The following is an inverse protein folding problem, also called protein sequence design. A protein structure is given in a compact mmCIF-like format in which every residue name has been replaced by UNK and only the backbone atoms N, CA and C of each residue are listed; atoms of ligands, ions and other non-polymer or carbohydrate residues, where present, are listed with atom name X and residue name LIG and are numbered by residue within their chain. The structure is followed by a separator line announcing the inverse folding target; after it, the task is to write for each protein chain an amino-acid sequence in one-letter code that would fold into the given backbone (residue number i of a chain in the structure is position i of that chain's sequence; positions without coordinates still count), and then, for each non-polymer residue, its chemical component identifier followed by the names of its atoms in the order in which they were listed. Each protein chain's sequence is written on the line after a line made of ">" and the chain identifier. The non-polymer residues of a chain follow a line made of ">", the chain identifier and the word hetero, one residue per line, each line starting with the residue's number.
data_IF_606116832143
#
_entry.id   IF_606116832143
#
_cell.length_a   1.000
_cell.length_b   1.000
_cell.length_c   1.000
_cell.angle_alpha   90.00
_cell.angle_beta   90.00
_cell.angle_gamma   90.00
#
_symmetry.space_group_name_H-M   'P 1'
#
loop_
_entity.id
_entity.type
_entity.pdbx_description
1 polymer ?
#
# COMPACT_ATOMS: atom_id res chain seq x y z
N UNK A 1 6.84 7.49 -7.74
CA UNK A 1 7.20 6.33 -8.04
C UNK A 1 6.70 5.03 -8.73
N UNK A 2 6.25 3.75 -9.04
CA UNK A 2 5.83 3.02 -10.06
C UNK A 2 6.09 1.81 -8.93
N UNK A 3 5.55 0.90 -10.26
CA UNK A 3 4.97 -0.34 -9.62
C UNK A 3 5.39 -1.14 -11.19
N UNK A 4 6.19 -2.29 -11.59
CA UNK A 4 6.13 -2.68 -12.81
C UNK A 4 5.26 -4.14 -12.80
N UNK A 5 4.81 -4.96 -12.02
CA UNK A 5 3.58 -5.54 -12.18
C UNK A 5 3.93 -7.04 -12.36
N UNK A 6 5.21 -7.35 -12.97
CA UNK A 6 6.06 -8.56 -13.04
C UNK A 6 7.23 -9.19 -12.37
N UNK A 7 7.26 -9.99 -11.93
CA UNK A 7 8.56 -10.42 -10.97
C UNK A 7 9.87 -9.51 -11.29
N UNK A 8 10.43 -9.54 -12.97
CA UNK A 8 11.27 -9.29 -13.55
C UNK A 8 11.38 -7.60 -13.01
N UNK A 9 10.67 -6.59 -13.12
CA UNK A 9 10.41 -5.47 -13.01
C UNK A 9 10.52 -4.91 -11.81
N UNK A 10 9.39 -5.48 -11.01
CA UNK A 10 9.43 -5.42 -9.83
C UNK A 10 10.80 -5.40 -8.78
N UNK A 11 11.57 -6.67 -9.59
CA UNK A 11 12.66 -6.94 -8.42
C UNK A 11 13.88 -5.63 -8.83
N UNK A 12 13.48 -5.70 -10.44
CA UNK A 12 14.92 -4.62 -11.32
C UNK A 12 14.68 -3.37 -10.48
N UNK A 13 13.23 -2.67 -10.06
CA UNK A 13 13.09 -1.22 -9.69
C UNK A 13 13.23 -1.59 -8.38
N UNK A 14 12.88 -2.49 -7.35
CA UNK A 14 13.81 -2.67 -6.16
C UNK A 14 15.60 -2.56 -5.94
N UNK A 15 15.85 -2.98 -6.75
CA UNK A 15 17.48 -3.53 -6.69
C UNK A 15 17.91 -1.64 -7.04
N UNK A 16 17.52 -0.98 -7.97
CA UNK A 16 17.45 0.56 -8.11
C UNK A 16 16.99 1.27 -7.14
N UNK A 17 16.25 1.09 -6.24
CA UNK A 17 15.78 1.84 -5.02
C UNK A 17 17.31 1.50 -3.81
N UNK A 18 18.13 0.02 -3.74
CA UNK A 18 18.57 -0.09 -2.77
C UNK A 18 20.41 0.72 -3.30
N UNK A 19 20.18 0.48 -4.71
CA UNK A 19 21.32 1.27 -5.33
C UNK A 19 21.56 2.63 -4.86
N UNK A 20 20.18 3.68 -5.13
CA UNK A 20 20.11 5.10 -4.84
C UNK A 20 20.11 4.91 -2.78
N UNK A 21 19.69 4.00 -2.66
CA UNK A 21 19.86 3.94 -0.71
C UNK A 21 21.53 4.09 -0.29
N UNK A 22 21.70 3.82 -1.37
CA UNK A 22 23.56 3.15 -1.17
C UNK A 22 24.24 4.78 -1.29
N UNK A 23 24.16 5.61 -2.43
CA UNK A 23 24.53 6.58 -3.15
C UNK A 23 24.01 8.07 -2.44
N UNK A 24 23.21 7.85 -1.98
CA UNK A 24 22.58 9.38 -1.17
C UNK A 24 22.41 8.94 0.17
N UNK A 25 22.55 10.25 0.56
CA UNK A 25 22.26 10.60 2.48
C UNK A 25 21.09 10.65 2.92
N UNK A 26 19.85 10.36 1.77
CA UNK A 26 18.53 10.34 2.40
C UNK A 26 18.08 9.33 2.79
N UNK A 27 17.13 9.13 3.90
CA UNK A 27 16.78 7.80 4.24
C UNK A 27 15.51 7.62 3.53
N UNK A 28 15.45 6.51 2.84
CA UNK A 28 15.39 6.18 1.62
C UNK A 28 14.50 4.51 2.00
N UNK A 29 12.81 4.14 1.80
CA UNK A 29 12.58 3.28 2.70
C UNK A 29 11.95 2.49 1.07
N UNK A 30 12.15 1.20 1.02
CA UNK A 30 12.08 0.40 -0.02
C UNK A 30 10.52 0.04 -0.19
N UNK A 31 9.21 -0.11 -1.01
CA UNK A 31 8.26 -0.78 -0.63
C UNK A 31 8.18 -1.51 -1.99
N UNK A 32 7.79 -2.88 -1.81
CA UNK A 32 7.30 -3.81 -3.03
C UNK A 32 5.54 -3.82 -2.90
N UNK A 33 5.85 -3.31 -4.29
CA UNK A 33 4.21 -2.74 -4.86
C UNK A 33 3.84 -3.75 -5.90
N UNK A 34 4.20 -4.60 -6.17
CA UNK A 34 3.37 -5.76 -7.06
C UNK A 34 2.00 -6.10 -6.99
N UNK A 35 1.35 -5.54 -6.02
CA UNK A 35 -0.07 -5.41 -5.71
C UNK A 35 -0.82 -4.46 -5.43
N UNK A 36 -0.27 -3.83 -6.74
CA UNK A 36 -1.38 -2.26 -6.65
C UNK A 36 -2.13 -2.50 -8.57
N UNK A 37 -1.54 -3.41 -9.00
CA UNK A 37 -2.93 -3.37 -10.22
C UNK A 37 -2.56 -5.28 -10.61
N UNK A 38 -3.78 -5.83 -11.38
CA UNK A 38 -3.19 -6.60 -11.91
C UNK A 38 -2.20 -6.90 -13.26
N UNK A 39 -0.82 -7.88 -13.09
CA UNK A 39 -0.39 -7.41 -14.20
C UNK A 39 -0.80 -8.04 -15.66
N UNK A 40 0.03 -7.46 -16.92
CA UNK A 40 -1.01 -8.04 -18.12
C UNK A 40 -1.16 -9.11 -18.66
N UNK A 41 -0.62 -9.76 -18.04
CA UNK A 41 -0.06 -11.17 -18.48
C UNK A 41 -1.70 -12.55 -17.61
N UNK A 42 -1.84 -11.44 -16.35
CA UNK A 42 -2.85 -12.01 -15.68
C UNK A 42 -4.34 -12.00 -16.16
N UNK A 43 -4.25 -10.56 -16.75
CA UNK A 43 -5.79 -10.40 -17.23
C UNK A 43 -7.17 -10.76 -17.09
N UNK A 44 -7.98 -10.76 -16.43
CA UNK A 44 -8.92 -11.77 -15.81
C UNK A 44 -8.48 -12.75 -15.11
N UNK A 45 -7.85 -12.98 -14.62
CA UNK A 45 -7.05 -14.30 -13.86
C UNK A 45 -6.41 -13.55 -12.45
N UNK A 46 -7.36 -12.93 -11.80
CA UNK A 46 -6.61 -11.90 -10.24
C UNK A 46 -6.24 -13.01 -9.51
N UNK A 47 -7.07 -13.80 -9.34
CA UNK A 47 -6.72 -15.01 -8.24
C UNK A 47 -5.23 -15.62 -8.43
N UNK A 48 -5.07 -15.94 -9.98
CA UNK A 48 -3.83 -16.77 -10.23
C UNK A 48 -2.38 -15.28 -9.95
N UNK A 49 -2.78 -14.31 -10.33
CA UNK A 49 -2.22 -13.53 -9.99
C UNK A 49 -1.44 -12.60 -8.64
N UNK A 50 -2.52 -12.80 -7.62
CA UNK A 50 -2.30 -12.80 -5.91
C UNK A 50 -1.62 -14.35 -5.48
N UNK A 51 -1.52 -15.75 -6.19
CA UNK A 51 -0.97 -16.77 -6.50
C UNK A 51 0.92 -16.37 -6.65
N UNK A 52 0.59 -15.82 -7.31
CA UNK A 52 1.90 -15.24 -8.43
C UNK A 52 2.55 -14.24 -7.68
N UNK A 53 2.16 -13.16 -7.35
CA UNK A 53 2.63 -12.23 -6.04
C UNK A 53 3.01 -13.24 -4.74
N UNK A 54 2.12 -14.20 -3.88
CA UNK A 54 2.36 -14.75 -2.74
C UNK A 54 4.11 -16.18 -3.24
N UNK A 55 3.46 -16.62 -4.53
CA UNK A 55 4.44 -17.76 -4.40
C UNK A 55 5.57 -17.87 -5.10
N UNK A 56 5.57 -16.51 -6.18
CA UNK A 56 7.04 -16.35 -6.55
C UNK A 56 7.53 -14.79 -6.63
N UNK A 57 6.48 -13.53 -6.05
CA UNK A 57 6.75 -12.29 -6.03
C UNK A 57 7.94 -11.87 -4.31
N UNK A 58 7.33 -12.20 -3.91
CA UNK A 58 7.11 -12.18 -2.28
C UNK A 58 8.52 -13.27 -2.06
N UNK A 59 9.03 -14.21 -1.91
CA UNK A 59 10.09 -15.42 -1.94
C UNK A 59 11.13 -14.68 -2.78
N UNK A 60 11.07 -14.09 -4.34
CA UNK A 60 11.96 -13.30 -4.56
C UNK A 60 12.70 -12.12 -3.84
N UNK A 61 11.83 -11.25 -3.52
CA UNK A 61 12.45 -9.82 -2.89
C UNK A 61 12.88 -10.23 -1.38
N UNK A 62 12.20 -11.10 -0.75
CA UNK A 62 12.20 -11.45 0.54
C UNK A 62 14.16 -12.05 0.53
N UNK A 63 14.19 -12.85 -0.26
CA UNK A 63 15.74 -13.67 -0.84
C UNK A 63 16.84 -12.60 -1.01
N UNK A 64 16.44 -11.84 -1.15
CA UNK A 64 17.41 -10.27 -1.63
C UNK A 64 17.31 -9.49 -0.64
N UNK A 65 16.42 -9.65 0.10
CA UNK A 65 16.18 -8.33 1.27
C UNK A 65 15.78 -6.85 0.45
N UNK A 66 15.10 -6.81 -0.53
CA UNK A 66 15.06 -5.66 -1.02
C UNK A 66 13.65 -4.92 -0.72
N UNK A 67 12.72 -5.47 0.39
CA UNK A 67 11.93 -4.79 0.67
C UNK A 67 11.12 -4.01 2.21
N UNK A 68 11.52 -3.05 2.86
CA UNK A 68 11.14 -2.88 3.63
C UNK A 68 9.58 -2.77 3.97
N UNK A 69 8.68 -2.73 2.95
CA UNK A 69 6.73 -2.92 3.03
C UNK A 69 6.57 -3.51 2.25
N UNK A 70 5.55 -3.98 2.34
CA UNK A 70 4.67 -4.54 1.36
C UNK A 70 3.19 -3.53 1.36
N UNK A 71 2.73 -3.03 0.02
CA UNK A 71 2.28 -2.55 -0.31
C UNK A 71 1.03 -3.19 -1.01
N UNK A 72 -0.55 -2.85 -0.92
CA UNK A 72 -1.75 -3.61 -1.14
C UNK A 72 -2.38 -2.18 -2.12
N UNK A 73 -3.07 -2.09 -3.34
CA UNK A 73 -3.92 -1.58 -3.29
C UNK A 73 -5.47 -2.36 -3.52
N UNK A 74 -6.21 -1.98 -1.83
CA UNK A 74 -7.06 -2.57 -1.37
C UNK A 74 -8.06 -1.20 -1.55
N UNK A 75 -9.16 -2.07 -2.74
CA UNK A 75 -10.22 -0.79 -3.48
C UNK A 75 -10.95 -1.08 -4.31
N UNK A 76 -12.29 -0.86 -4.35
CA UNK A 76 -13.00 -1.13 -5.36
C UNK A 76 -12.55 -1.00 -6.85
N UNK A 77 -12.76 -2.44 -7.59
CA UNK A 77 -12.35 -2.86 -8.47
C UNK A 77 -10.87 -2.85 -8.51
N UNK A 78 -10.18 -2.79 -7.50
CA UNK A 78 -8.46 -3.01 -7.27
C UNK A 78 -8.44 -4.61 -6.50
N UNK A 79 -7.86 -4.73 -5.45
CA UNK A 79 -7.79 -6.56 -4.62
C UNK A 79 -9.01 -5.96 -3.13
N UNK A 80 -9.22 -7.63 -3.16
CA UNK A 80 -10.29 -7.35 -2.12
C UNK A 80 -9.68 -7.60 -0.80
N UNK A 81 -10.66 -7.48 0.05
CA UNK A 81 -9.93 -7.63 1.70
C UNK A 81 -8.89 -8.94 1.78
N UNK A 82 -9.91 -9.93 1.14
CA UNK A 82 -9.73 -11.23 0.99
C UNK A 82 -8.48 -11.76 0.24
N UNK A 83 -8.01 -11.12 -0.72
CA UNK A 83 -7.09 -11.11 -1.58
C UNK A 83 -5.48 -10.43 -0.94
N UNK A 84 -5.74 -9.12 0.07
CA UNK A 84 -4.85 -8.68 0.64
C UNK A 84 -4.39 -9.16 2.14
N UNK A 85 -5.31 -10.23 2.94
CA UNK A 85 -5.47 -11.00 3.69
C UNK A 85 -4.13 -11.69 3.46
N UNK A 86 -4.25 -12.69 2.14
CA UNK A 86 -3.44 -13.48 1.52
C UNK A 86 -2.26 -13.07 1.51
N UNK A 87 -2.08 -11.96 1.25
CA UNK A 87 -0.74 -11.44 0.67
C UNK A 87 0.14 -11.09 1.53
N UNK A 88 -0.82 -10.04 2.84
CA UNK A 88 0.05 -9.76 3.98
C UNK A 88 0.40 -11.01 4.70
N UNK A 89 -0.51 -11.89 5.03
CA UNK A 89 -0.06 -13.13 5.43
C UNK A 89 0.73 -13.72 5.16
N UNK A 90 1.47 -13.69 4.19
CA UNK A 90 2.58 -14.51 3.04
C UNK A 90 3.92 -13.36 2.95
N UNK A 91 3.51 -12.07 3.25
CA UNK A 91 4.41 -10.93 3.64
C UNK A 91 5.04 -11.06 4.97
N UNK A 92 4.67 -11.46 6.08
CA UNK A 92 4.52 -11.74 7.51
C UNK A 92 5.59 -12.74 7.76
N UNK A 93 5.59 -13.27 6.77
CA UNK A 93 6.23 -15.00 6.67
C UNK A 93 7.87 -14.30 6.89
N UNK A 94 7.96 -13.67 6.28
CA UNK A 94 9.28 -12.60 5.84
C UNK A 94 9.40 -11.59 6.42
N UNK A 95 9.19 -10.78 7.54
CA UNK A 95 8.91 -10.42 8.37
C UNK A 95 8.97 -8.81 7.41
N UNK A 96 8.26 -8.44 6.45
CA UNK A 96 8.25 -7.65 5.49
C UNK A 96 6.69 -6.68 6.10
N UNK A 97 7.05 -5.73 6.66
CA UNK A 97 5.71 -5.31 6.73
C UNK A 97 4.84 -4.48 6.05
N UNK A 98 3.54 -4.50 6.65
CA UNK A 98 2.43 -3.89 5.39
C UNK A 98 2.23 -2.24 5.54
N UNK A 99 2.30 -2.00 4.33
CA UNK A 99 1.30 -0.23 4.41
C UNK A 99 0.35 -0.78 3.05
N UNK A 100 -0.82 -0.19 3.46
CA UNK A 100 -2.24 0.06 2.33
C UNK A 100 -2.40 1.02 1.54
N UNK A 101 -2.88 1.26 0.33
CA UNK A 101 -3.81 2.35 -0.31
C UNK A 101 -4.86 1.54 -0.10
N UNK A 102 -5.78 2.80 0.71
CA UNK A 102 -6.90 2.08 1.63
C UNK A 102 -8.16 3.47 1.25
N UNK A 103 -9.57 2.67 1.04
CA UNK A 103 -10.48 3.86 0.65
C UNK A 103 -10.10 5.14 -0.15
N UNK A 104 -9.85 4.85 -1.35
CA UNK A 104 -9.57 6.09 -1.96
C UNK A 104 -10.32 6.20 -2.69
N UNK A 105 -11.06 5.76 -3.53
CA UNK A 105 -12.35 5.22 -4.33
C UNK A 105 -13.46 5.19 -3.45
N UNK A 106 -13.59 4.01 -2.45
CA UNK A 106 -14.69 3.59 -1.70
C UNK A 106 -14.73 3.38 -0.16
N UNK A 107 -15.47 2.95 0.36
CA UNK A 107 -14.80 2.36 1.75
C UNK A 107 -15.09 1.06 1.33
N UNK A 108 -13.70 0.20 1.36
CA UNK A 108 -13.55 -0.98 0.67
C UNK A 108 -12.92 -1.60 1.80
N UNK A 109 -12.69 -1.61 3.11
CA UNK A 109 -12.24 -2.50 4.30
C UNK A 109 -10.72 -2.73 3.81
N UNK A 110 -10.14 -2.00 3.67
CA UNK A 110 -9.00 -1.54 3.74
C UNK A 110 -8.60 -1.26 4.85
N UNK A 111 -8.95 -0.12 5.85
CA UNK A 111 -8.73 0.10 7.00
C UNK A 111 -8.69 -1.28 7.86
N UNK A 112 -9.87 -1.35 8.01
CA UNK A 112 -9.59 -3.01 8.80
C UNK A 112 -8.63 -4.44 8.70
N UNK A 113 -8.69 -4.56 7.13
CA UNK A 113 -7.47 -5.20 6.51
C UNK A 113 -6.01 -4.82 7.43
N UNK A 114 -5.74 -3.71 6.91
CA UNK A 114 -4.64 -2.87 7.47
C UNK A 114 -4.32 -2.81 8.83
N UNK A 115 -5.34 -2.56 10.25
CA UNK A 115 -5.23 -2.65 11.55
C UNK A 115 -4.85 -3.78 11.91
N UNK A 116 -5.90 -5.08 11.48
CA UNK A 116 -5.80 -7.03 11.56
C UNK A 116 -4.20 -7.01 11.49
N UNK A 117 -3.29 -6.29 10.21
CA UNK A 117 -1.99 -7.05 9.79
C UNK A 117 -1.21 -5.89 10.57
N UNK A 118 -1.74 -4.85 11.43
CA UNK A 118 -0.57 -3.95 12.31
C UNK A 118 0.50 -3.21 11.11
N UNK A 119 -0.69 -2.95 10.03
CA UNK A 119 0.52 -1.95 8.90
C UNK A 119 1.07 -0.67 9.34
N UNK A 120 1.97 -0.12 9.31
CA UNK A 120 2.45 0.38 9.59
C UNK A 120 1.82 1.96 8.57
N UNK A 121 1.39 2.06 7.77
CA UNK A 121 0.08 3.28 7.17
C UNK A 121 -1.06 2.64 6.67
N UNK A 122 -2.43 3.29 7.08
CA UNK A 122 -3.30 3.29 5.92
C UNK A 122 -3.32 4.60 5.09
N UNK A 123 -2.96 4.23 3.87
CA UNK A 123 -3.05 5.90 2.87
C UNK A 123 -3.99 6.29 2.13
N UNK A 124 -4.25 7.13 1.66
CA UNK A 124 -5.78 7.72 0.80
C UNK A 124 -6.61 8.15 1.89
N UNK A 125 -7.31 7.31 1.81
CA UNK A 125 -8.48 7.82 3.25
C UNK A 125 -9.45 8.74 2.21
N UNK A 126 -9.58 9.24 1.48
CA UNK A 126 -10.66 9.66 0.79
C UNK A 126 -12.07 9.61 1.40
N UNK A 127 -12.35 8.43 0.94
CA UNK A 127 -13.62 7.71 1.31
C UNK A 127 -13.73 6.71 2.54
N UNK A 128 -13.97 8.00 3.96
CA UNK A 128 -13.86 7.37 5.06
C UNK A 128 -15.21 7.50 5.98
N UNK A 129 -15.45 6.69 6.62
CA UNK A 129 -16.00 6.59 7.52
C UNK A 129 -16.18 6.85 9.67
N UNK A 130 -16.78 7.36 10.51
CA UNK A 130 -16.37 7.46 11.54
C UNK A 130 -16.15 5.65 11.93
N UNK A 131 -16.54 5.04 11.44
CA UNK A 131 -16.20 3.72 11.87
C UNK A 131 -14.57 2.94 11.31
N UNK A 132 -14.27 3.94 10.58
CA UNK A 132 -12.71 3.24 10.01
C UNK A 132 -11.50 4.61 11.27
N UNK A 133 -12.19 5.72 11.46
CA UNK A 133 -11.82 6.59 12.48
C UNK A 133 -11.18 5.84 13.48
N UNK A 134 -13.01 5.24 13.89
CA UNK A 134 -12.53 4.09 15.27
C UNK A 134 -11.61 3.13 15.26
N UNK A 135 -11.58 2.42 14.22
CA UNK A 135 -10.89 1.57 13.87
C UNK A 135 -9.38 1.59 13.82
N UNK A 136 -9.02 2.89 13.77
CA UNK A 136 -7.62 3.29 13.67
C UNK A 136 -7.68 3.83 14.63
N UNK A 137 -8.12 4.83 15.74
CA UNK A 137 -8.41 4.85 17.06
C UNK A 137 -7.34 3.96 18.13
N UNK A 138 -7.73 2.82 17.87
CA UNK A 138 -7.37 1.72 18.85
C UNK A 138 -6.22 0.69 18.33
N UNK A 139 -5.28 1.34 17.36
CA UNK A 139 -4.38 0.52 16.62
C UNK A 139 -3.32 1.90 16.79
N UNK A 140 -1.94 0.79 16.22
CA UNK A 140 -0.53 1.49 16.17
C UNK A 140 -0.72 2.08 14.21
N UNK A 141 -1.54 1.95 13.51
CA UNK A 141 -1.63 1.88 12.26
C UNK A 141 -1.76 4.18 11.57
N UNK A 142 -0.54 3.66 11.17
CA UNK A 142 -0.60 5.60 10.76
C UNK A 142 -2.18 6.07 9.68
N UNK A 143 -2.85 6.48 10.11
CA UNK A 143 -3.44 7.55 8.83
C UNK A 143 -3.09 8.37 8.26
N UNK A 144 -2.34 8.33 6.46
CA UNK A 144 -1.28 8.84 5.87
C UNK A 144 -2.63 10.01 4.86
N UNK A 145 -2.30 10.81 4.70
CA UNK A 145 -3.40 12.03 3.76
C UNK A 145 -2.51 12.24 2.69
N UNK A 146 -3.41 11.72 1.33
CA UNK A 146 -2.40 12.34 0.19
C UNK A 146 -2.97 13.92 -0.74
N UNK A 147 -3.27 14.73 -0.05
CA UNK A 147 -3.76 15.91 -0.59
C UNK A 147 -3.28 16.28 -1.85
N UNK A 148 -2.33 15.80 -2.54
CA UNK A 148 -1.72 16.53 -3.64
C UNK A 148 -2.67 15.52 -5.14
N UNK A 149 -2.75 14.43 -4.46
CA UNK A 149 -3.91 13.38 -5.12
C UNK A 149 -5.39 13.55 -5.76
N UNK A 150 -5.84 13.81 -4.12
CA UNK A 150 -6.73 14.44 -4.15
C UNK A 150 -7.40 15.63 -4.92
N UNK A 151 -6.46 16.40 -5.15
CA UNK A 151 -6.32 18.48 -5.72
C UNK A 151 -6.21 17.46 -7.47
N UNK A 152 -4.94 16.98 -7.63
CA UNK A 152 -4.99 16.32 -9.08
C UNK A 152 -6.12 15.73 -9.64
N UNK A 153 -6.64 14.41 -9.04
CA UNK A 153 -7.58 13.84 -9.23
C UNK A 153 -9.04 14.47 -9.68
N UNK A 154 -8.89 15.41 -8.59
CA UNK A 154 -10.41 16.57 -8.50
C UNK A 154 -11.47 15.94 -7.76
N UNK A 155 -11.02 14.94 -6.59
CA UNK A 155 -11.77 13.98 -5.48
C UNK A 155 -11.99 14.96 -4.81
N UNK A 156 -12.71 14.41 -3.81
CA UNK A 156 -12.94 14.89 -2.43
C UNK A 156 -11.92 14.39 -1.87
N UNK A 157 -11.17 15.57 -0.65
CA UNK A 157 -10.25 15.46 0.81
C UNK A 157 -10.25 14.57 1.64
N UNK A 158 -9.58 13.66 2.17
CA UNK A 158 -9.59 13.15 3.14
C UNK A 158 -9.80 13.85 4.51
N UNK A 159 -10.85 13.47 5.48
CA UNK A 159 -11.06 13.77 6.75
C UNK A 159 -10.02 14.12 7.54
N UNK A 160 -9.15 14.73 7.08
CA UNK A 160 -7.85 14.68 8.67
C UNK A 160 -8.36 15.60 9.73
N UNK A 161 -8.96 16.79 9.64
CA UNK A 161 -9.27 17.22 10.83
C UNK A 161 -10.23 16.31 11.68
N UNK A 162 -11.16 15.22 10.77
CA UNK A 162 -11.88 14.07 12.01
C UNK A 162 -10.91 13.31 12.53
N UNK A 163 -9.81 12.95 11.96
CA UNK A 163 -9.04 11.98 12.62
C UNK A 163 -8.05 12.85 13.51
N UNK A 164 -7.56 14.33 13.82
CA UNK A 164 -6.93 14.86 14.42
C UNK A 164 -7.89 15.08 16.10
N UNK A 165 -9.16 15.52 15.60
CA UNK A 165 -10.25 15.80 16.36
C UNK A 165 -10.40 13.81 17.14
N UNK A 166 -10.34 13.04 16.68
CA UNK A 166 -10.30 12.06 16.82
C UNK A 166 -9.05 11.32 18.19
N UNK A 167 -8.17 12.18 18.06
CA UNK A 167 -6.59 12.27 18.86
C UNK A 167 -5.51 11.57 18.34
N UNK A 168 -6.10 11.15 16.61
CA UNK A 168 -4.98 9.97 16.27
C UNK A 168 -3.88 11.21 15.46
N UNK A 169 -2.53 10.90 15.50
CA UNK A 169 -1.76 11.08 15.19
C UNK A 169 -2.25 11.33 13.01
N UNK A 170 -1.91 12.23 12.05
CA UNK A 170 -2.00 12.18 10.91
C UNK A 170 -0.69 12.27 10.13
N UNK A 171 -0.25 11.60 9.07
CA UNK A 171 0.84 12.00 8.00
C UNK A 171 0.60 12.24 6.84
N UNK A 172 1.18 13.26 6.23
CA UNK A 172 1.19 13.76 5.44
C UNK A 172 2.01 13.17 4.44
N UNK A 173 1.65 12.84 2.43
CA UNK A 173 2.24 12.58 2.05
C UNK A 173 1.78 13.56 0.39
N UNK A 174 3.17 12.96 -0.12
CA UNK A 174 2.90 13.61 -2.00
C UNK A 174 2.13 12.56 -2.31
N UNK A 175 2.17 11.54 -2.88
CA UNK A 175 2.24 10.62 -3.49
C UNK A 175 3.17 10.59 -5.15
N UNK A 176 3.68 11.06 -4.78
CA UNK A 176 4.51 11.66 -6.41
C UNK A 176 4.66 10.81 -7.45
N UNK A 177 3.94 9.99 -7.87
CA UNK A 177 3.87 9.40 -9.37
C UNK A 177 3.70 10.61 -10.49
N UNK A 178 3.59 9.67 -11.37
CA UNK A 178 2.76 10.39 -12.97
C UNK A 178 1.17 10.03 -13.09
N UNK A 179 0.98 9.30 -12.00
CA UNK A 179 -0.71 9.04 -11.83
C UNK A 179 -1.49 10.04 -11.42
N UNK A 180 -0.93 11.04 -10.33
CA UNK A 180 -1.61 11.27 -9.24
C UNK A 180 -1.27 12.28 -8.94
N UNK A 181 0.02 12.69 -9.46
CA UNK A 181 0.44 14.62 -8.92
C UNK A 181 1.57 14.79 -10.11
#
# INVERSE_FOLDING_TARGET
>A
SGYGLTLEDELKMLRVIRRIKESTPLTIKSTFLGAHAVGRAYKGRQADYVDHICKDMLPAVAAENLADFVDVFTDKGFFTVEETDKILSEAAKYGIKPKIHANELAVSGGVQVGVKHNAQSVDHLEATTDAEIECLRNSGTMPTMLPGCSFFLGIEFGRAKDYINAGLPVALSSDYNPGSS
#
